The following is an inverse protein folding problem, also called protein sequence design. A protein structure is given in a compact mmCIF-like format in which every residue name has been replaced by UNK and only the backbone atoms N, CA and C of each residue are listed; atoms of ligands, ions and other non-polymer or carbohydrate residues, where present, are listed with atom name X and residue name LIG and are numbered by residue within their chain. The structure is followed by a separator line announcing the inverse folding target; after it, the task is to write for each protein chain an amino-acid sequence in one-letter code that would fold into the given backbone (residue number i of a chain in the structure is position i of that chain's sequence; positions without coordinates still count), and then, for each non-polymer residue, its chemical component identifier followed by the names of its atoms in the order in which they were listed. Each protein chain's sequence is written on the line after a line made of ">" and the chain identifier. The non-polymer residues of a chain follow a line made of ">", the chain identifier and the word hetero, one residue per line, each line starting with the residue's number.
data_IF_671693853265
#
_entry.id   IF_671693853265
#
_cell.length_a   1.000
_cell.length_b   1.000
_cell.length_c   1.000
_cell.angle_alpha   90.00
_cell.angle_beta   90.00
_cell.angle_gamma   90.00
#
_symmetry.space_group_name_H-M   'P 1'
#
loop_
_entity.id
_entity.type
_entity.pdbx_description
1 polymer ?
#
# COMPACT_ATOMS: atom_id res chain seq x y z
N UNK A 1 5.05 11.25 11.41
CA UNK A 1 5.75 12.17 11.87
C UNK A 1 7.55 11.40 11.24
N UNK A 2 7.26 10.27 10.80
CA UNK A 2 8.39 9.49 10.42
C UNK A 2 9.23 10.18 8.73
N UNK A 3 8.33 10.79 8.12
CA UNK A 3 8.71 11.00 6.92
C UNK A 3 9.88 12.13 6.45
N UNK A 4 10.15 12.96 8.11
CA UNK A 4 10.82 14.47 7.85
C UNK A 4 12.19 14.28 7.61
N UNK A 5 12.94 13.01 8.10
CA UNK A 5 14.68 13.38 8.30
C UNK A 5 15.49 12.85 7.49
N UNK A 6 14.97 11.90 6.57
CA UNK A 6 16.25 11.59 5.82
C UNK A 6 16.78 12.30 4.61
N UNK A 7 15.60 13.29 4.37
CA UNK A 7 15.94 14.03 2.60
C UNK A 7 16.99 14.93 2.72
N UNK A 8 17.88 15.44 3.84
CA UNK A 8 19.13 16.44 3.50
C UNK A 8 20.41 15.69 3.78
N UNK A 9 20.41 14.63 3.96
CA UNK A 9 21.98 13.61 3.79
C UNK A 9 21.62 13.16 3.08
N UNK A 10 20.53 12.92 1.83
CA UNK A 10 20.72 12.22 0.96
C UNK A 10 20.52 13.24 -0.23
N UNK A 11 20.05 14.41 0.20
CA UNK A 11 20.67 15.64 -0.85
C UNK A 11 21.56 16.51 -0.78
N UNK A 12 22.90 15.79 -0.52
CA UNK A 12 24.35 15.92 -0.34
C UNK A 12 24.49 17.37 0.29
N UNK A 13 23.48 17.71 0.91
CA UNK A 13 24.03 18.66 2.22
C UNK A 13 23.25 20.22 1.48
N UNK A 14 23.49 20.44 0.32
CA UNK A 14 22.99 21.78 -0.23
C UNK A 14 21.49 22.24 -0.77
N UNK A 15 20.58 21.14 -0.12
CA UNK A 15 19.05 21.49 -0.74
C UNK A 15 19.02 20.97 -2.15
N UNK A 16 17.91 21.61 -2.62
CA UNK A 16 17.62 21.36 -4.02
C UNK A 16 17.78 22.68 -4.83
N UNK A 17 18.57 22.95 -6.73
CA UNK A 17 18.85 24.16 -6.69
C UNK A 17 19.45 24.92 -5.54
N UNK A 18 20.26 24.56 -4.56
CA UNK A 18 20.23 25.50 -3.76
C UNK A 18 19.91 26.30 -2.75
N UNK A 19 18.56 25.36 -2.50
CA UNK A 19 17.47 25.76 -1.65
C UNK A 19 17.28 24.82 -0.08
N UNK A 20 17.35 25.32 0.87
CA UNK A 20 17.17 24.37 1.99
C UNK A 20 16.06 23.46 1.69
N UNK A 21 15.50 22.40 2.31
CA UNK A 21 14.77 21.52 2.10
C UNK A 21 13.76 21.73 3.59
N UNK A 22 12.63 21.99 3.35
CA UNK A 22 12.14 21.98 4.96
C UNK A 22 10.49 20.85 4.54
N UNK A 23 10.47 20.02 5.28
CA UNK A 23 9.31 18.97 5.75
C UNK A 23 8.12 19.71 6.72
N UNK A 24 7.13 19.89 6.36
CA UNK A 24 5.68 20.53 7.04
C UNK A 24 5.01 18.90 7.31
N UNK A 25 4.16 18.62 7.85
CA UNK A 25 3.67 17.10 8.54
C UNK A 25 2.19 17.72 9.02
N UNK A 26 1.25 16.60 8.38
CA UNK A 26 0.00 16.75 8.84
C UNK A 26 -1.03 15.33 8.69
N UNK A 27 -1.94 15.30 9.90
CA UNK A 27 -2.60 14.07 9.67
C UNK A 27 -3.70 13.90 9.19
N UNK A 28 -4.01 12.91 8.13
CA UNK A 28 -4.97 12.99 7.40
C UNK A 28 -6.43 12.26 7.95
N UNK A 29 -5.82 11.96 9.43
CA UNK A 29 -7.31 10.99 10.08
C UNK A 29 -7.47 9.72 8.81
N UNK A 30 -7.31 9.55 7.37
CA UNK A 30 -7.76 8.59 6.48
C UNK A 30 -8.95 8.79 6.58
N UNK A 31 -8.70 10.67 6.22
CA UNK A 31 -10.26 11.48 6.13
C UNK A 31 -10.07 12.36 4.57
N UNK A 32 -10.90 12.41 3.58
CA UNK A 32 -10.21 13.12 2.49
C UNK A 32 -10.87 14.67 2.79
N UNK A 33 -11.44 15.18 3.92
CA UNK A 33 -11.41 16.37 4.19
C UNK A 33 -10.55 16.84 5.21
N UNK A 34 -10.19 16.00 5.82
CA UNK A 34 -8.82 16.31 6.83
C UNK A 34 -7.97 16.53 6.17
N UNK A 35 -7.85 15.52 5.16
CA UNK A 35 -6.36 15.63 4.44
C UNK A 35 -6.69 17.06 3.18
N UNK A 36 -7.62 17.17 2.56
CA UNK A 36 -7.31 18.34 1.73
C UNK A 36 -7.17 19.85 2.72
N UNK A 37 -8.26 20.00 3.67
CA UNK A 37 -7.32 21.20 4.29
C UNK A 37 -6.74 21.42 5.11
N UNK A 38 -5.63 20.07 5.44
CA UNK A 38 -4.22 19.97 6.09
C UNK A 38 -3.02 20.42 4.86
N UNK A 39 -3.50 19.92 3.89
CA UNK A 39 -2.85 20.02 2.53
C UNK A 39 -2.65 21.10 1.83
N UNK A 40 -4.15 22.12 1.99
CA UNK A 40 -4.37 23.38 1.64
C UNK A 40 -3.36 24.34 2.35
N UNK A 41 -3.61 24.00 3.90
CA UNK A 41 -2.64 24.87 4.63
C UNK A 41 -1.30 24.78 4.08
N UNK A 42 -0.98 23.58 4.07
CA UNK A 42 0.92 23.48 4.08
C UNK A 42 1.14 24.25 2.74
N UNK A 43 0.13 24.05 1.47
CA UNK A 43 0.60 24.97 -0.17
C UNK A 43 -0.04 26.59 0.57
N UNK A 44 -0.79 27.09 1.46
CA UNK A 44 -1.06 28.04 1.68
C UNK A 44 0.02 28.84 2.45
N UNK A 45 -0.18 28.25 3.29
CA UNK A 45 0.71 29.54 4.34
C UNK A 45 2.36 28.70 4.64
N UNK A 46 2.36 27.37 3.98
CA UNK A 46 3.92 27.05 4.31
C UNK A 46 4.48 26.81 2.83
N UNK A 47 3.95 27.46 1.74
CA UNK A 47 4.07 27.66 0.59
C UNK A 47 5.23 26.17 -0.19
N UNK A 48 4.06 25.01 0.40
CA UNK A 48 4.70 23.69 -0.10
C UNK A 48 4.59 23.52 -1.62
N UNK A 49 6.39 23.11 -2.21
CA UNK A 49 5.57 22.65 -3.33
C UNK A 49 5.57 21.27 -4.18
N UNK A 50 5.22 20.04 -3.08
CA UNK A 50 5.60 18.90 -3.21
C UNK A 50 4.30 18.40 -2.36
N UNK A 51 3.43 17.55 -2.41
CA UNK A 51 2.74 17.21 -1.03
C UNK A 51 2.82 15.68 -1.52
N UNK A 52 3.38 14.40 -0.20
CA UNK A 52 3.41 13.46 -0.33
C UNK A 52 3.19 12.38 0.61
N UNK A 53 2.40 11.67 0.71
CA UNK A 53 1.83 10.58 1.66
C UNK A 53 0.44 10.19 1.14
N UNK A 54 -0.16 10.09 2.29
CA UNK A 54 -1.07 9.28 2.56
C UNK A 54 -1.40 7.83 2.77
N UNK A 55 -2.15 7.02 3.69
CA UNK A 55 -2.55 5.46 3.65
C UNK A 55 -3.80 5.19 2.56
N UNK A 56 -4.36 6.32 2.61
CA UNK A 56 -6.04 5.80 1.52
C UNK A 56 -6.22 6.58 0.68
N UNK A 57 -6.50 5.24 -0.41
CA UNK A 57 -6.37 5.58 -1.65
C UNK A 57 -7.50 6.89 -2.22
N UNK A 58 -8.43 6.63 -1.61
CA UNK A 58 -9.37 7.55 -1.63
C UNK A 58 -8.80 9.21 -0.79
N UNK A 59 -8.59 8.91 -0.06
CA UNK A 59 -7.30 10.70 0.29
C UNK A 59 -6.25 10.85 -0.66
N UNK A 60 -5.87 9.77 -1.72
CA UNK A 60 -4.78 10.15 -2.25
C UNK A 60 -5.87 11.61 -3.40
N UNK A 61 -6.63 10.21 -4.27
CA UNK A 61 -7.68 10.94 -4.82
C UNK A 61 -7.72 12.60 -4.74
N UNK A 62 -8.58 12.68 -3.62
CA UNK A 62 -9.23 14.04 -2.94
C UNK A 62 -7.57 15.22 -3.05
N UNK A 63 -6.58 14.72 -2.40
CA UNK A 63 -5.45 15.67 -2.20
C UNK A 63 -4.69 15.72 -3.68
N UNK A 64 -4.46 14.97 -4.59
CA UNK A 64 -4.35 15.03 -5.76
C UNK A 64 -5.63 15.72 -6.32
N UNK A 65 -6.39 16.08 -6.31
CA UNK A 65 -7.29 16.92 -7.54
C UNK A 65 -7.04 18.62 -6.67
N UNK A 66 -6.89 18.71 -5.36
CA UNK A 66 -6.50 20.28 -4.85
C UNK A 66 -5.22 20.39 -5.76
N UNK A 67 -4.04 19.60 -5.34
CA UNK A 67 -2.58 19.81 -5.65
C UNK A 67 -2.72 20.28 -7.59
N UNK A 68 -3.85 19.52 -8.14
CA UNK A 68 -3.50 19.77 -9.22
C UNK A 68 -4.14 21.02 -9.60
N UNK A 69 -5.32 21.78 -8.53
CA UNK A 69 -5.87 23.25 -8.92
C UNK A 69 -4.92 23.84 -8.33
N UNK A 70 -4.30 23.72 -7.20
CA UNK A 70 -3.32 24.89 -6.73
C UNK A 70 -1.70 24.47 -8.03
N UNK A 71 -1.50 23.94 -8.73
CA UNK A 71 -0.05 24.04 -9.41
C UNK A 71 0.88 23.32 -8.68
N UNK A 72 0.71 22.14 -7.70
CA UNK A 72 1.23 21.78 -6.39
C UNK A 72 1.76 20.11 -7.15
N UNK A 73 2.58 19.63 -7.19
CA UNK A 73 3.10 18.41 -7.62
C UNK A 73 2.65 17.45 -6.37
N UNK A 74 2.23 16.24 -6.44
CA UNK A 74 1.34 15.43 -5.76
C UNK A 74 2.08 13.97 -6.03
N UNK A 75 2.73 13.13 -5.65
CA UNK A 75 3.27 12.10 -4.77
C UNK A 75 2.52 10.97 -3.89
N UNK A 76 1.45 10.20 -4.67
CA UNK A 76 1.35 9.09 -3.66
C UNK A 76 1.69 8.69 -2.83
N UNK A 77 1.99 8.25 -1.49
CA UNK A 77 2.38 7.85 -0.76
C UNK A 77 2.39 6.23 -0.78
N UNK A 78 1.76 5.71 0.05
CA UNK A 78 1.29 4.01 -0.29
C UNK A 78 0.04 3.36 -0.36
N UNK A 79 -0.55 4.72 -1.53
CA UNK A 79 -1.89 4.65 -1.95
C UNK A 79 -1.63 3.41 -3.21
N UNK A 80 -2.33 2.20 -2.89
CA UNK A 80 -2.34 1.20 -3.79
C UNK A 80 -3.14 1.43 -4.93
N UNK A 81 -4.41 1.97 -5.22
CA UNK A 81 -5.60 1.95 -5.97
C UNK A 81 -5.26 2.22 -7.55
N UNK A 82 -5.46 1.55 -8.36
CA UNK A 82 -4.99 1.32 -9.81
C UNK A 82 -5.77 2.79 -10.05
N UNK A 83 -7.03 3.48 -9.49
CA UNK A 83 -7.58 4.45 -9.70
C UNK A 83 -6.54 5.82 -9.72
N UNK A 84 -5.75 6.13 -8.79
CA UNK A 84 -5.07 7.51 -8.50
C UNK A 84 -4.18 7.90 -9.67
N UNK A 85 -3.64 6.83 -10.88
CA UNK A 85 -2.88 6.84 -11.39
C UNK A 85 -3.73 6.32 -13.26
N UNK A 86 -5.19 5.65 -13.22
CA UNK A 86 -5.98 5.29 -13.79
C UNK A 86 -6.97 6.41 -13.94
N UNK A 87 -8.21 6.33 -13.54
CA UNK A 87 -9.12 6.87 -13.88
C UNK A 87 -9.26 8.14 -13.38
N UNK A 88 -8.79 8.29 -12.12
CA UNK A 88 -8.54 9.65 -11.34
C UNK A 88 -7.29 10.21 -12.06
N UNK A 89 -6.79 10.16 -12.55
CA UNK A 89 -5.38 10.45 -12.72
C UNK A 89 -5.13 12.20 -12.91
N UNK A 90 -4.63 12.73 -12.22
CA UNK A 90 -4.20 14.67 -12.28
C UNK A 90 -2.95 14.44 -13.57
N UNK A 91 -2.36 15.15 -14.10
CA UNK A 91 -1.13 15.99 -14.42
C UNK A 91 -0.04 16.21 -13.84
N UNK A 92 -0.18 16.63 -11.90
CA UNK A 92 0.58 16.81 -11.43
C UNK A 92 0.65 15.65 -10.46
N UNK A 93 -0.07 14.28 -10.48
CA UNK A 93 -0.72 13.10 -9.59
C UNK A 93 0.77 11.81 -10.54
N UNK A 94 1.56 11.70 -9.11
CA UNK A 94 2.78 10.64 -9.19
C UNK A 94 2.36 9.56 -8.92
N UNK A 95 3.17 8.37 -8.72
CA UNK A 95 3.16 7.45 -7.52
C UNK A 95 4.59 6.80 -8.14
N UNK A 96 5.42 6.50 -6.95
CA UNK A 96 6.35 5.32 -6.78
C UNK A 96 5.85 4.01 -6.25
N UNK A 97 4.91 4.21 -5.28
CA UNK A 97 4.29 2.87 -4.90
C UNK A 97 3.70 2.25 -5.87
N UNK A 98 3.87 0.60 -5.87
CA UNK A 98 3.03 -0.12 -6.58
C UNK A 98 1.74 0.04 -6.73
N UNK A 99 0.61 -0.49 -7.76
CA UNK A 99 -0.40 -0.31 -7.43
C UNK A 99 -1.09 -1.86 -7.52
N UNK A 100 -2.45 -2.05 -7.23
CA UNK A 100 -3.24 -3.54 -7.15
C UNK A 100 -2.98 -4.25 -8.50
N UNK A 101 -2.70 -3.34 -9.76
CA UNK A 101 -2.88 -4.29 -11.13
C UNK A 101 -0.81 -4.78 -10.71
N UNK A 102 -0.28 -4.15 -10.49
CA UNK A 102 1.20 -4.43 -10.12
C UNK A 102 1.54 -6.06 -9.33
N UNK A 103 0.36 -5.60 -8.23
CA UNK A 103 0.84 -6.84 -7.04
C UNK A 103 0.13 -7.90 -7.35
N UNK A 104 -1.24 -8.09 -7.64
CA UNK A 104 -1.40 -9.09 -8.46
C UNK A 104 -0.62 -10.12 -9.38
N UNK A 105 -0.11 -9.56 -10.58
CA UNK A 105 1.05 -9.81 -11.96
C UNK A 105 1.37 -10.63 -11.23
N UNK A 106 2.39 -10.13 -10.10
CA UNK A 106 3.24 -10.57 -10.02
C UNK A 106 3.46 -11.84 -8.72
N UNK A 107 2.12 -11.70 -8.12
CA UNK A 107 1.73 -12.53 -7.41
C UNK A 107 1.46 -13.54 -7.78
N UNK A 108 0.61 -13.48 -8.41
CA UNK A 108 -0.54 -14.73 -9.29
C UNK A 108 0.50 -15.97 -9.43
N UNK A 109 1.56 -15.57 -10.91
CA UNK A 109 2.46 -16.75 -11.16
C UNK A 109 2.84 -17.52 -9.13
N UNK A 110 3.28 -16.55 -8.46
CA UNK A 110 3.80 -17.22 -7.42
C UNK A 110 2.53 -18.16 -6.77
N UNK A 111 1.29 -17.72 -6.46
CA UNK A 111 0.54 -18.45 -5.80
C UNK A 111 0.13 -20.00 -6.81
N UNK A 112 0.18 -19.59 -8.55
CA UNK A 112 0.28 -20.95 -9.34
C UNK A 112 1.30 -22.03 -8.65
N UNK A 113 2.48 -21.45 -8.68
CA UNK A 113 3.47 -22.48 -8.12
C UNK A 113 3.75 -23.14 -6.85
N UNK A 114 2.92 -22.29 -6.11
CA UNK A 114 3.20 -22.79 -4.68
C UNK A 114 1.77 -23.46 -4.27
N UNK A 115 0.38 -22.79 -4.89
CA UNK A 115 -0.63 -23.99 -4.49
C UNK A 115 -1.28 -24.13 -5.59
N UNK A 116 -0.53 -24.72 -6.91
CA UNK A 116 -1.26 -24.99 -8.03
C UNK A 116 -2.23 -24.29 -8.86
N UNK A 117 -2.85 -24.75 -10.12
CA UNK A 117 -3.87 -24.44 -10.66
C UNK A 117 -5.26 -25.03 -10.20
N UNK A 118 -6.28 -24.73 -10.31
CA UNK A 118 -7.50 -25.56 -9.99
C UNK A 118 -7.57 -24.89 -8.27
N UNK A 119 -7.58 -24.00 -7.89
CA UNK A 119 -8.40 -23.40 -6.69
C UNK A 119 -9.07 -22.87 -6.53
N UNK A 120 -10.29 -22.55 -5.60
CA UNK A 120 -11.21 -21.42 -5.54
C UNK A 120 -11.07 -20.60 -4.51
N UNK A 121 -11.08 -19.17 -4.60
CA UNK A 121 -10.74 -18.22 -4.21
C UNK A 121 -11.98 -17.48 -3.66
N UNK A 122 -12.52 -17.23 -2.17
CA UNK A 122 -13.23 -16.69 -1.84
C UNK A 122 -12.68 -15.14 -1.16
N UNK A 123 -12.92 -13.91 -1.76
CA UNK A 123 -12.49 -12.65 -1.38
C UNK A 123 -13.56 -11.85 0.11
N UNK A 124 -12.66 -11.36 0.53
CA UNK A 124 -13.51 -10.50 1.60
C UNK A 124 -12.23 -8.89 1.38
N UNK A 125 -13.02 -7.99 0.67
CA UNK A 125 -12.61 -6.88 0.07
C UNK A 125 -12.94 -6.18 1.10
N UNK A 126 -12.39 -5.15 1.59
CA UNK A 126 -12.42 -3.40 2.13
C UNK A 126 -13.24 -2.95 1.10
N UNK A 127 -14.57 -2.08 1.67
CA UNK A 127 -15.35 -1.12 0.73
C UNK A 127 -15.02 0.20 0.57
N UNK A 128 -13.93 0.03 -0.06
CA UNK A 128 -13.40 1.56 -1.05
C UNK A 128 -12.50 1.19 -2.02
N UNK A 129 -12.22 2.23 -3.06
CA UNK A 129 -11.64 2.33 -4.30
C UNK A 129 -9.94 0.98 -4.03
N UNK A 130 -9.43 1.65 -3.22
CA UNK A 130 -8.46 0.36 -3.25
C UNK A 130 -8.68 -1.39 -3.15
N UNK A 131 -9.65 -1.06 -1.93
CA UNK A 131 -10.17 -2.79 -1.86
C UNK A 131 -10.99 -3.34 -3.32
N UNK A 132 -11.72 -2.50 -3.87
CA UNK A 132 -12.39 -3.10 -5.55
C UNK A 132 -11.13 -3.45 -6.48
N UNK A 133 -10.16 -2.21 -6.24
CA UNK A 133 -9.21 -2.67 -7.53
C UNK A 133 -8.70 -3.57 -7.08
N UNK A 134 -8.07 -3.72 -5.95
CA UNK A 134 -7.69 -5.21 -5.88
C UNK A 134 -7.66 -6.57 -5.89
N UNK A 135 -8.95 -6.16 -5.60
CA UNK A 135 -9.67 -7.55 -5.64
C UNK A 135 -10.02 -8.02 -7.36
N UNK A 136 -10.49 -7.55 -7.95
CA UNK A 136 -10.75 -7.25 -9.69
C UNK A 136 -9.46 -7.50 -10.21
N UNK A 137 -8.22 -6.71 -9.50
CA UNK A 137 -6.87 -7.07 -10.07
C UNK A 137 -6.50 -8.55 -9.78
N UNK A 138 -6.65 -8.81 -8.38
CA UNK A 138 -6.03 -10.67 -8.19
C UNK A 138 -7.27 -11.76 -8.57
N UNK A 139 -7.83 -11.21 -8.65
CA UNK A 139 -9.46 -12.68 -9.23
C UNK A 139 -8.46 -12.25 -10.68
N UNK A 140 -8.74 -11.13 -11.51
CA UNK A 140 -8.44 -11.68 -12.84
C UNK A 140 -6.85 -12.26 -13.10
N UNK A 141 -5.95 -12.15 -12.40
CA UNK A 141 -4.61 -12.26 -12.45
C UNK A 141 -4.72 -13.79 -11.76
N UNK A 142 -5.51 -14.60 -11.44
CA UNK A 142 -5.55 -15.56 -10.28
C UNK A 142 -6.27 -16.70 -11.43
N UNK A 143 -7.33 -16.07 -12.46
CA UNK A 143 -8.23 -16.84 -13.06
C UNK A 143 -7.39 -17.11 -14.04
N UNK A 144 -6.34 -15.86 -15.13
CA UNK A 144 -5.74 -16.56 -15.98
C UNK A 144 -4.58 -17.43 -15.76
N UNK A 145 -4.28 -17.73 -13.97
CA UNK A 145 -3.35 -19.19 -13.85
C UNK A 145 -4.14 -19.91 -13.67
N UNK A 146 -5.67 -20.01 -13.91
CA UNK A 146 -6.35 -21.58 -13.68
C UNK A 146 -7.11 -21.45 -12.28
N UNK A 147 -7.62 -20.57 -11.17
CA UNK A 147 -8.09 -20.30 -10.30
C UNK A 147 -9.99 -19.87 -10.53
N UNK A 148 -10.87 -20.49 -9.95
CA UNK A 148 -11.94 -19.33 -9.75
C UNK A 148 -11.94 -18.68 -8.72
N UNK A 149 -12.78 -17.65 -9.04
CA UNK A 149 -13.71 -16.72 -7.80
C UNK A 149 -14.94 -17.51 -7.67
N UNK A 150 -15.02 -17.86 -6.53
CA UNK A 150 -16.54 -18.47 -5.97
C UNK A 150 -17.07 -16.99 -5.22
N UNK A 151 -16.31 -16.08 -4.83
CA UNK A 151 -17.45 -15.10 -4.27
C UNK A 151 -16.50 -14.23 -3.76
N UNK A 152 -17.32 -12.50 -3.84
CA UNK A 152 -16.44 -11.87 -2.96
C UNK A 152 -17.51 -10.86 -2.15
N UNK A 153 -17.08 -10.52 -1.24
CA UNK A 153 -17.89 -9.70 -0.17
C UNK A 153 -17.20 -8.46 0.56
N UNK A 154 -17.75 -7.66 -0.10
CA UNK A 154 -17.69 -5.92 0.47
C UNK A 154 -17.74 -5.89 2.45
N UNK A 155 -16.63 -5.50 2.78
CA UNK A 155 -16.87 -5.19 4.39
C UNK A 155 -16.12 -4.03 4.84
N UNK A 156 -17.00 -3.40 5.32
CA UNK A 156 -16.60 -1.82 6.21
C UNK A 156 -15.51 -1.76 6.94
N UNK A 157 -14.44 -0.76 6.34
CA UNK A 157 -13.53 -0.13 6.33
C UNK A 157 -13.74 0.19 8.31
N UNK A 158 -14.59 0.43 9.07
CA UNK A 158 -14.52 0.36 10.52
C UNK A 158 -15.25 -0.89 11.16
N UNK A 159 -15.21 -2.25 9.99
CA UNK A 159 -15.25 -3.30 11.10
C UNK A 159 -13.79 -3.97 11.93
N UNK A 160 -13.66 -4.39 12.90
CA UNK A 160 -13.04 -4.72 13.79
C UNK A 160 -13.27 -6.47 14.58
N UNK A 161 -14.53 -6.85 14.09
CA UNK A 161 -14.66 -8.06 14.17
C UNK A 161 -15.11 -8.63 12.68
N UNK A 162 -14.65 -9.64 12.20
CA UNK A 162 -14.91 -10.27 10.96
C UNK A 162 -15.63 -11.95 11.02
N UNK A 163 -16.13 -11.49 11.94
CA UNK A 163 -16.18 -13.29 12.44
C UNK A 163 -17.64 -13.66 11.55
N UNK A 164 -18.49 -12.50 11.37
CA UNK A 164 -19.64 -12.62 10.70
C UNK A 164 -19.03 -12.89 8.92
N UNK A 165 -18.49 -12.45 8.56
CA UNK A 165 -17.59 -12.85 6.92
C UNK A 165 -17.09 -13.68 6.98
N UNK A 166 -16.11 -14.40 8.16
CA UNK A 166 -15.42 -16.04 7.93
C UNK A 166 -16.04 -17.17 8.16
N UNK A 167 -17.41 -17.02 8.87
CA UNK A 167 -18.43 -18.00 8.97
C UNK A 167 -18.73 -18.96 7.34
N UNK A 168 -19.11 -17.61 6.78
CA UNK A 168 -19.72 -17.89 5.32
C UNK A 168 -18.98 -18.69 4.15
N UNK A 169 -17.16 -18.52 4.80
CA UNK A 169 -16.23 -19.17 3.37
C UNK A 169 -16.23 -20.71 4.11
N UNK A 170 -16.23 -20.97 5.14
CA UNK A 170 -16.11 -22.37 5.96
C UNK A 170 -17.30 -23.60 4.87
N UNK A 171 -18.53 -22.87 4.24
CA UNK A 171 -19.47 -23.75 3.90
C UNK A 171 -19.40 -23.50 2.18
N UNK A 172 -18.64 -22.28 1.92
CA UNK A 172 -18.79 -22.03 0.52
C UNK A 172 -18.01 -23.06 -1.14
N UNK A 173 -17.39 -23.92 -0.54
CA UNK A 173 -16.29 -24.86 -1.30
C UNK A 173 -15.09 -24.13 -1.38
N UNK A 174 -14.77 -23.00 -1.19
CA UNK A 174 -13.85 -22.67 -1.48
C UNK A 174 -12.37 -22.84 -0.47
N UNK A 175 -11.31 -23.20 -1.38
CA UNK A 175 -9.85 -23.89 0.00
C UNK A 175 -8.83 -22.33 -0.28
N UNK A 176 -9.14 -21.47 -1.00
CA UNK A 176 -8.54 -20.04 -0.65
C UNK A 176 -9.41 -19.14 0.26
N UNK A 177 -8.34 -18.56 0.62
CA UNK A 177 -9.30 -17.43 1.31
C UNK A 177 -8.53 -15.91 0.87
N UNK A 178 -9.06 -14.77 0.16
CA UNK A 178 -7.99 -14.01 -0.29
C UNK A 178 -8.41 -12.26 0.24
N UNK A 179 -7.66 -12.27 1.28
CA UNK A 179 -7.92 -10.94 2.32
C UNK A 179 -7.00 -9.45 1.40
N UNK A 180 -8.36 -8.89 0.69
CA UNK A 180 -8.09 -7.47 0.28
C UNK A 180 -8.52 -6.30 1.17
N UNK A 181 -7.67 -6.84 2.25
CA UNK A 181 -7.50 -5.95 3.35
C UNK A 181 -6.13 -5.28 3.67
N UNK A 182 -6.25 -4.28 4.27
CA UNK A 182 -4.87 -3.68 4.94
C UNK A 182 -5.22 -3.20 6.68
N UNK A 183 -3.61 -2.84 7.19
CA UNK A 183 -3.55 -2.33 8.22
C UNK A 183 -4.13 -3.40 9.32
N UNK A 184 -5.03 -2.24 9.90
CA UNK A 184 -6.09 -3.15 11.38
C UNK A 184 -6.74 -4.03 10.87
N UNK A 185 -7.80 -3.91 9.67
CA UNK A 185 -8.58 -4.58 8.75
C UNK A 185 -8.01 -6.08 8.52
N UNK A 186 -6.85 -6.25 8.08
CA UNK A 186 -6.13 -7.41 7.62
C UNK A 186 -6.01 -8.37 8.70
N UNK A 187 -5.17 -7.60 9.87
CA UNK A 187 -5.06 -8.36 11.30
C UNK A 187 -6.11 -9.05 11.77
N UNK A 188 -7.10 -8.22 12.08
CA UNK A 188 -8.37 -8.91 12.59
C UNK A 188 -8.73 -9.89 11.63
N UNK A 189 -9.54 -10.08 9.97
CA UNK A 189 -9.66 -10.58 9.49
C UNK A 189 -8.80 -11.49 9.81
N UNK A 190 -7.15 -11.77 9.41
CA UNK A 190 -6.51 -12.57 9.62
C UNK A 190 -6.61 -13.33 10.46
N UNK A 191 -6.48 -12.70 11.88
CA UNK A 191 -7.04 -13.35 13.02
C UNK A 191 -8.16 -13.94 13.33
N UNK A 192 -9.29 -14.04 13.02
CA UNK A 192 -10.30 -14.43 12.74
C UNK A 192 -10.63 -15.83 11.55
N UNK A 193 -9.80 -15.22 11.24
CA UNK A 193 -10.03 -16.80 9.86
C UNK A 193 -9.06 -17.92 10.49
N UNK A 194 -8.16 -17.66 11.28
CA UNK A 194 -7.34 -18.39 12.06
C UNK A 194 -8.34 -18.94 13.43
N UNK A 195 -8.65 -18.29 14.04
CA UNK A 195 -9.18 -18.61 15.01
C UNK A 195 -10.83 -19.53 14.76
N UNK A 196 -10.96 -19.22 13.21
CA UNK A 196 -12.36 -20.50 12.71
C UNK A 196 -11.54 -21.70 12.23
N UNK A 197 -10.12 -21.89 11.89
CA UNK A 197 -9.22 -23.24 11.94
C UNK A 197 -9.35 -23.15 10.45
N UNK A 198 -9.14 -22.13 9.81
CA UNK A 198 -8.90 -22.25 8.21
C UNK A 198 -7.85 -22.85 7.95
N UNK A 199 -6.77 -22.19 8.22
CA UNK A 199 -5.35 -23.06 7.59
C UNK A 199 -5.47 -24.56 8.34
N UNK A 200 -6.09 -24.89 9.01
CA UNK A 200 -6.37 -26.61 9.71
C UNK A 200 -7.39 -27.44 8.46
N UNK A 201 -7.94 -26.64 8.01
CA UNK A 201 -9.07 -27.26 7.29
C UNK A 201 -8.80 -27.93 5.61
N UNK A 202 -9.17 -29.14 5.31
CA UNK A 202 -8.83 -29.21 3.82
C UNK A 202 -10.30 -29.46 3.01
N UNK A 203 -10.21 -29.08 1.91
CA UNK A 203 -11.46 -28.82 0.68
C UNK A 203 -11.30 -29.82 -0.19
N UNK A 204 -12.13 -30.66 -0.74
CA UNK A 204 -11.55 -31.62 -1.89
C UNK A 204 -9.82 -32.21 -2.06
N UNK A 205 -9.70 -32.58 -0.69
CA UNK A 205 -8.16 -32.92 -0.60
C UNK A 205 -6.99 -31.92 -0.60
N UNK A 206 -7.82 -30.71 -1.04
CA UNK A 206 -6.31 -29.43 -0.87
C UNK A 206 -6.55 -28.80 0.74
N UNK A 207 -5.27 -28.47 0.98
CA UNK A 207 -5.04 -27.54 2.26
C UNK A 207 -5.69 -26.13 1.94
N UNK A 208 -6.38 -25.51 3.16
CA UNK A 208 -6.76 -24.14 2.89
C UNK A 208 -5.57 -23.66 2.98
N UNK A 209 -5.78 -22.39 1.91
CA UNK A 209 -4.57 -21.22 2.05
C UNK A 209 -5.00 -20.03 2.40
N UNK A 210 -4.42 -19.16 2.93
CA UNK A 210 -4.73 -17.67 3.23
C UNK A 210 -3.83 -16.69 2.15
N UNK A 211 -4.26 -15.68 1.76
CA UNK A 211 -3.70 -14.92 0.74
C UNK A 211 -4.10 -13.29 0.93
N UNK A 212 -3.10 -12.66 1.12
CA UNK A 212 -2.76 -11.27 1.42
C UNK A 212 -1.88 -10.29 0.56
N UNK A 213 -3.25 -10.05 -0.73
CA UNK A 213 -2.17 -9.05 -2.01
C UNK A 213 -1.69 -8.34 -1.59
N UNK A 214 -1.87 -7.46 -0.98
CA UNK A 214 -0.93 -6.01 0.32
C UNK A 214 -0.94 -6.49 1.38
N UNK A 215 1.01 -6.71 1.66
CA UNK A 215 1.34 -7.17 2.81
C UNK A 215 2.47 -6.48 3.50
N UNK A 216 2.51 -6.27 4.60
CA UNK A 216 3.48 -5.62 4.74
C UNK A 216 4.19 -6.07 6.48
N UNK A 217 5.57 -5.85 6.40
CA UNK A 217 5.86 -6.02 7.92
C UNK A 217 5.42 -5.45 9.08
N UNK A 218 4.68 -4.19 8.71
CA UNK A 218 4.02 -3.79 10.49
C UNK A 218 2.84 -4.65 10.23
N UNK A 219 2.10 -5.02 9.47
CA UNK A 219 1.08 -6.26 9.55
C UNK A 219 1.12 -7.23 10.03
N UNK A 220 2.54 -8.06 9.38
CA UNK A 220 2.92 -9.13 10.07
C UNK A 220 3.40 -9.18 11.26
N UNK A 221 3.73 -8.17 11.85
CA UNK A 221 4.43 -7.85 13.31
C UNK A 221 3.11 -7.62 14.22
N UNK A 222 1.93 -7.19 13.55
CA UNK A 222 0.51 -6.97 14.06
C UNK A 222 -0.06 -8.21 14.20
N UNK A 223 -0.65 -8.93 13.21
CA UNK A 223 -0.88 -10.95 13.27
C UNK A 223 -0.04 -11.34 14.17
N UNK A 224 1.24 -11.19 14.12
CA UNK A 224 1.81 -12.17 14.69
C UNK A 224 2.12 -13.66 14.07
N UNK A 225 1.93 -14.52 15.10
CA UNK A 225 2.08 -15.90 14.86
C UNK A 225 1.09 -16.02 13.49
N UNK A 226 0.03 -15.47 13.50
CA UNK A 226 -1.04 -15.82 12.49
C UNK A 226 -0.89 -15.88 11.02
N UNK A 227 0.67 -15.06 10.77
CA UNK A 227 0.80 -15.38 9.37
C UNK A 227 1.86 -16.11 8.94
N UNK A 228 1.86 -17.12 9.69
CA UNK A 228 2.29 -18.41 9.37
C UNK A 228 2.09 -19.04 8.40
N UNK A 229 2.81 -19.03 7.02
CA UNK A 229 2.01 -19.69 5.63
C UNK A 229 1.39 -18.69 4.56
N UNK A 230 1.13 -17.64 5.16
CA UNK A 230 0.34 -16.71 4.50
C UNK A 230 1.08 -16.19 3.35
N UNK A 231 0.84 -16.13 2.07
CA UNK A 231 1.40 -15.02 0.73
C UNK A 231 0.73 -14.35 0.55
N UNK A 232 2.01 -13.50 0.33
CA UNK A 232 1.01 -11.99 0.00
C UNK A 232 2.48 -11.02 -0.79
N UNK A 233 2.54 -9.96 -1.40
CA UNK A 233 2.83 -9.14 -2.38
C UNK A 233 3.43 -8.08 -1.54
N UNK A 234 4.82 -7.13 -1.92
CA UNK A 234 5.45 -6.13 -1.29
C UNK A 234 5.90 -4.80 -2.75
N UNK A 235 6.09 -4.04 -2.67
CA UNK A 235 7.18 -3.18 -3.40
C UNK A 235 8.48 -3.33 -3.04
N UNK A 236 9.28 -3.38 -1.72
CA UNK A 236 10.40 -3.22 -1.08
C UNK A 236 10.02 -3.46 -0.02
N UNK A 237 11.18 -4.35 0.62
CA UNK A 237 11.48 -4.70 2.17
C UNK A 237 13.25 -4.27 2.57
N UNK A 238 13.36 -4.36 4.16
CA UNK A 238 14.87 -3.78 4.22
C UNK A 238 15.76 -4.92 4.07
N UNK A 239 15.64 -6.28 3.87
CA UNK A 239 16.02 -7.40 3.73
C UNK A 239 16.62 -7.19 2.55
N UNK A 240 16.50 -6.22 1.42
CA UNK A 240 17.28 -6.32 -0.11
C UNK A 240 18.56 -5.85 -0.15
N UNK A 241 19.08 -6.40 -0.96
CA UNK A 241 21.03 -5.96 -0.87
C UNK A 241 21.69 -4.99 -2.20
N UNK A 242 20.63 -3.92 -2.73
CA UNK A 242 21.16 -3.21 -3.59
C UNK A 242 21.57 -1.92 -2.58
N UNK A 243 22.41 -1.53 -3.18
CA UNK A 243 23.28 -0.40 -2.29
C UNK A 243 22.25 0.70 -1.81
N UNK A 244 21.63 1.06 -2.39
CA UNK A 244 20.24 2.43 -2.03
C UNK A 244 19.81 1.63 -0.92
N UNK A 245 19.40 0.31 -1.03
CA UNK A 245 18.53 -0.07 0.51
C UNK A 245 19.03 -0.24 1.06
N UNK A 246 20.34 -0.77 1.48
CA UNK A 246 21.57 -0.71 2.73
C UNK A 246 21.51 0.58 2.96
N UNK A 247 22.03 1.37 2.63
CA UNK A 247 22.57 3.16 2.75
C UNK A 247 21.28 3.53 3.08
N UNK A 248 20.15 3.26 3.13
CA UNK A 248 18.53 4.07 3.35
C UNK A 248 18.22 2.91 5.04
N UNK A 249 18.58 1.56 4.98
CA UNK A 249 18.43 0.97 5.94
C UNK A 249 19.34 1.13 7.28
N UNK A 250 20.57 1.63 6.87
CA UNK A 250 21.43 1.95 7.91
C UNK A 250 20.77 3.52 8.35
N UNK A 251 21.23 4.37 7.53
CA UNK A 251 20.52 5.72 8.06
C UNK A 251 19.12 5.63 9.17
N UNK A 252 18.28 4.51 8.42
CA UNK A 252 17.76 4.72 9.39
C UNK A 252 17.38 4.36 10.26
N UNK A 253 18.44 2.73 10.94
CA UNK A 253 18.73 2.26 11.88
C UNK A 253 18.95 3.30 12.99
N UNK A 254 20.57 4.22 12.16
CA UNK A 254 21.01 4.84 13.09
C UNK A 254 20.22 5.77 13.77
N UNK A 255 19.22 6.20 13.12
CA UNK A 255 18.69 7.13 13.82
C UNK A 255 17.31 6.52 14.74
N UNK A 256 16.27 5.32 14.16
CA UNK A 256 15.29 5.33 14.97
C UNK A 256 15.72 4.17 15.49
N UNK A 257 16.58 3.37 15.66
CA UNK A 257 16.80 1.93 16.14
C UNK A 257 16.14 0.89 15.61
N UNK A 258 15.95 0.83 14.31
CA UNK A 258 14.93 -0.33 13.48
C UNK A 258 14.94 -0.06 12.65
N UNK A 259 15.02 -1.69 11.51
CA UNK A 259 14.39 -1.06 10.27
C UNK A 259 13.65 -0.12 9.49
N UNK A 260 13.87 0.41 8.94
CA UNK A 260 12.63 0.81 7.72
C UNK A 260 11.41 -0.25 7.22
N UNK A 261 10.32 0.53 7.07
CA UNK A 261 9.34 -0.28 6.30
C UNK A 261 9.46 0.34 5.58
N UNK A 262 8.89 -0.42 4.18
CA UNK A 262 7.90 0.08 3.09
C UNK A 262 7.47 1.07 2.68
N UNK A 263 6.88 1.73 3.55
CA UNK A 263 6.31 2.86 3.60
C UNK A 263 7.40 4.20 3.85
N UNK A 264 7.91 4.03 4.75
CA UNK A 264 9.21 4.39 5.26
C UNK A 264 10.39 5.05 3.82
N UNK A 265 10.44 3.83 3.06
CA UNK A 265 11.47 4.07 1.99
C UNK A 265 10.40 4.20 0.99
N UNK A 266 8.83 3.89 0.74
CA UNK A 266 8.53 5.11 -0.40
C UNK A 266 8.58 6.36 -0.61
N UNK A 267 8.32 7.32 0.42
CA UNK A 267 8.55 8.64 1.26
C UNK A 267 9.64 8.92 0.81
N UNK A 268 10.84 7.78 1.45
CA UNK A 268 12.34 8.22 0.47
C UNK A 268 12.59 8.63 -0.74
N UNK A 269 12.37 7.80 -1.27
CA UNK A 269 12.38 6.99 -2.74
C UNK A 269 11.43 8.58 -3.49
N UNK A 270 10.34 8.92 -3.28
CA UNK A 270 9.69 9.98 -3.90
C UNK A 270 10.53 11.35 -3.54
N UNK A 271 10.66 11.81 -2.33
CA UNK A 271 11.83 12.68 -2.17
C UNK A 271 12.87 13.07 -2.83
N UNK A 272 13.53 11.48 -2.89
CA UNK A 272 14.79 12.13 -4.17
C UNK A 272 14.36 12.01 -5.49
N UNK A 273 13.14 11.17 -6.18
CA UNK A 273 12.47 11.34 -7.45
C UNK A 273 12.21 12.98 -7.37
N UNK A 274 11.60 13.41 -6.56
CA UNK A 274 11.31 14.85 -6.88
C UNK A 274 12.42 15.97 -7.11
N UNK A 275 13.33 15.22 -5.80
CA UNK A 275 14.68 16.58 -6.00
C UNK A 275 15.56 16.37 -7.63
N UNK A 276 15.42 15.20 -8.23
CA UNK A 276 16.05 15.06 -8.94
C UNK A 276 15.83 15.81 -10.33
N UNK A 277 14.03 15.28 -10.32
CA UNK A 277 13.31 15.93 -11.07
C UNK A 277 13.89 17.81 -11.15
N UNK A 278 13.45 18.22 -10.34
CA UNK A 278 13.77 19.90 -9.85
C UNK A 278 15.24 20.16 -10.83
N UNK A 279 16.01 19.57 -10.23
CA UNK A 279 17.73 19.63 -10.87
C UNK A 279 17.83 19.38 -12.22
N UNK A 280 16.87 18.76 -12.85
CA UNK A 280 16.99 18.41 -14.56
C UNK A 280 16.13 19.00 -15.26
N UNK A 281 15.02 19.48 -14.53
CA UNK A 281 14.63 21.04 -14.66
C UNK A 281 14.85 22.13 -14.49
N UNK A 282 15.67 22.32 -13.73
CA UNK A 282 15.69 23.90 -13.25
C UNK A 282 14.75 25.04 -12.64
N UNK A 283 13.93 23.87 -12.67
CA UNK A 283 12.94 25.08 -11.74
C UNK A 283 12.24 24.05 -10.71
N UNK A 284 11.39 24.78 -9.60
CA UNK A 284 9.96 24.26 -8.92
C UNK A 284 9.02 24.12 -9.36
N UNK A 285 8.77 24.99 -10.55
CA UNK A 285 7.37 24.92 -11.40
C UNK A 285 7.11 23.50 -11.68
N UNK A 286 5.78 23.14 -11.82
CA UNK A 286 5.80 21.65 -11.80
C UNK A 286 5.29 21.85 -13.86
N UNK A 287 4.84 23.17 -13.96
CA UNK A 287 4.38 23.57 -15.62
C UNK A 287 5.62 23.82 -16.70
#
# INVERSE_FOLDING_TARGET
>A
GMMNTFSSKALKGNGILGKKVQFVTGDTQTKSDAARASAKSMIEKDGAVMINGGSSSGVAVAVQGLCQEAGVIFMAGLTHSNDTTGKDKKANGFRHFFNAYMSAAALAPVLKSAYGADRKAYHLTADYTWGWTQQESIAAATEAVGWETVNNVLTPLASTDFSAYIAPVLNSGADVLVLNHYGGNMVNSLTNAVQFGLLDKMVNGKKFEIVVPLYSELMAAGAGANVQGVIGSMNWNWQLQDEGSKAFVKSFGEKYGRPPSNSAHTCYVQTLLYADAVERAGTFNPC
#
